data_IF_761249218501
#
_entry.id   IF_761249218501
#
_cell.length_a   1.000
_cell.length_b   1.000
_cell.length_c   1.000
_cell.angle_alpha   90.00
_cell.angle_beta   90.00
_cell.angle_gamma   90.00
#
_symmetry.space_group_name_H-M   'P 1'
#
loop_
_entity.id
_entity.type
_entity.pdbx_description
1 polymer ?
#
# COMPACT_ATOMS: atom_id res chain seq x y z
N UNK A 1 -11.38 14.21 -0.98
CA UNK A 1 -11.00 14.79 -2.86
C UNK A 1 -11.48 13.35 -3.62
N UNK A 2 -11.89 12.13 -3.03
CA UNK A 2 -11.93 11.10 -4.25
C UNK A 2 -13.96 11.48 -3.83
N UNK A 3 -14.46 11.86 -2.58
CA UNK A 3 -15.74 12.02 -2.58
C UNK A 3 -16.23 13.14 -3.94
N UNK A 4 -15.28 14.06 -3.91
CA UNK A 4 -15.63 15.25 -4.90
C UNK A 4 -15.83 15.06 -6.30
N UNK A 5 -14.74 14.21 -6.09
CA UNK A 5 -14.35 13.56 -7.49
C UNK A 5 -15.38 12.31 -8.04
N UNK A 6 -16.09 11.54 -7.07
CA UNK A 6 -17.34 10.59 -7.53
C UNK A 6 -18.60 11.44 -8.01
N UNK A 7 -18.47 12.35 -6.86
CA UNK A 7 -19.97 13.72 -7.29
C UNK A 7 -19.87 14.50 -8.94
N UNK A 8 -18.48 14.67 -8.72
CA UNK A 8 -18.46 14.87 -9.78
C UNK A 8 -18.80 14.22 -11.48
N UNK A 9 -18.05 12.61 -11.63
CA UNK A 9 -18.08 11.77 -12.63
C UNK A 9 -19.74 11.89 -12.45
N UNK A 10 -20.51 11.68 -11.39
CA UNK A 10 -22.02 11.44 -11.40
C UNK A 10 -22.78 12.56 -12.21
N UNK A 11 -22.36 13.63 -11.76
CA UNK A 11 -22.50 15.12 -12.04
C UNK A 11 -22.53 15.62 -13.60
N UNK A 12 -21.61 14.46 -14.30
CA UNK A 12 -21.28 14.84 -15.93
C UNK A 12 -21.72 13.73 -16.22
N UNK A 13 -22.67 12.69 -15.14
CA UNK A 13 -23.06 11.69 -16.02
C UNK A 13 -21.87 10.45 -17.12
N UNK A 14 -20.64 10.92 -16.03
CA UNK A 14 -19.49 9.74 -17.25
C UNK A 14 -19.85 8.38 -17.07
N UNK A 15 -19.70 7.82 -18.32
CA UNK A 15 -19.31 6.39 -18.49
C UNK A 15 -18.62 5.65 -18.47
N UNK A 16 -17.53 5.67 -18.38
CA UNK A 16 -16.47 5.19 -17.59
C UNK A 16 -15.07 6.05 -16.94
N UNK A 17 -15.12 6.09 -15.88
CA UNK A 17 -13.83 6.31 -15.17
C UNK A 17 -12.82 5.35 -15.31
N UNK A 18 -11.39 5.76 -15.57
CA UNK A 18 -10.18 5.52 -15.79
C UNK A 18 -8.91 5.92 -14.66
N UNK A 19 -8.44 4.85 -13.80
CA UNK A 19 -7.93 4.81 -12.52
C UNK A 19 -6.38 4.73 -13.28
N UNK A 20 -5.19 5.41 -12.83
CA UNK A 20 -3.93 5.22 -12.89
C UNK A 20 -2.97 5.52 -11.82
N UNK A 21 -2.26 4.06 -11.45
CA UNK A 21 -1.34 3.90 -10.42
C UNK A 21 -0.03 3.80 -10.79
N UNK A 22 0.98 3.95 -9.95
CA UNK A 22 2.54 3.89 -10.70
C UNK A 22 3.04 3.06 -9.10
N UNK A 23 2.84 3.49 -7.75
CA UNK A 23 3.26 2.88 -6.58
C UNK A 23 2.10 2.57 -6.04
N UNK A 24 2.58 1.05 -4.98
CA UNK A 24 1.16 0.61 -3.85
C UNK A 24 0.56 1.53 -3.39
N UNK A 25 1.15 2.63 -2.76
CA UNK A 25 0.21 3.65 -1.94
C UNK A 25 -0.92 4.28 -2.75
N UNK A 26 -0.71 4.99 -3.67
CA UNK A 26 -1.61 5.17 -5.05
C UNK A 26 -2.33 4.13 -5.70
N UNK A 27 -2.23 2.71 -5.78
CA UNK A 27 -3.06 1.51 -5.63
C UNK A 27 -4.20 1.34 -4.51
N UNK A 28 -3.71 1.87 -3.30
CA UNK A 28 -4.48 1.78 -2.39
C UNK A 28 -5.45 2.87 -1.99
N UNK A 29 -5.03 4.40 -2.56
CA UNK A 29 -5.88 5.39 -2.99
C UNK A 29 -6.70 5.26 -3.54
N UNK A 30 -6.22 4.35 -4.98
CA UNK A 30 -7.59 4.25 -5.79
C UNK A 30 -8.23 3.00 -5.91
N UNK A 31 -8.33 2.08 -4.59
CA UNK A 31 -9.61 1.65 -4.30
C UNK A 31 -10.35 1.82 -3.55
N UNK A 32 -9.81 2.93 -2.21
CA UNK A 32 -11.12 3.43 -1.86
C UNK A 32 -11.42 4.42 -2.64
N UNK A 33 -10.94 4.88 -3.96
CA UNK A 33 -12.21 5.85 -5.10
C UNK A 33 -12.83 5.23 -6.03
N UNK A 34 -12.23 3.77 -6.19
CA UNK A 34 -13.38 3.19 -6.53
C UNK A 34 -14.25 2.24 -5.96
N UNK A 35 -14.51 2.24 -4.77
CA UNK A 35 -15.45 1.78 -3.94
C UNK A 35 -16.65 2.80 -4.02
N UNK A 36 -16.11 4.10 -3.92
CA UNK A 36 -17.07 5.04 -3.96
C UNK A 36 -17.71 4.94 -5.24
N UNK A 37 -16.96 5.11 -6.47
CA UNK A 37 -17.51 5.04 -7.74
C UNK A 37 -18.21 3.89 -7.87
N UNK A 38 -17.77 2.84 -7.93
CA UNK A 38 -18.75 1.26 -7.94
C UNK A 38 -20.01 1.30 -7.18
N UNK A 39 -20.21 2.05 -5.81
CA UNK A 39 -21.28 1.96 -4.91
C UNK A 39 -21.87 3.14 -5.45
N UNK A 40 -22.12 3.70 -6.41
CA UNK A 40 -22.47 5.18 -6.71
C UNK A 40 -23.18 4.45 -8.75
N UNK A 41 -22.82 3.38 -8.92
CA UNK A 41 -23.03 2.56 -10.13
C UNK A 41 -22.31 3.25 -11.48
N UNK A 42 -21.18 4.06 -10.98
CA UNK A 42 -20.13 4.26 -12.02
C UNK A 42 -19.16 3.26 -12.43
N UNK A 43 -19.17 2.88 -13.34
CA UNK A 43 -18.61 2.02 -13.92
C UNK A 43 -16.81 2.40 -13.97
N UNK A 44 -15.75 2.11 -12.87
CA UNK A 44 -14.26 2.15 -13.13
C UNK A 44 -13.43 1.26 -13.52
N UNK A 45 -12.44 1.60 -14.29
CA UNK A 45 -11.23 0.58 -14.78
C UNK A 45 -9.74 1.03 -14.63
N UNK A 46 -9.12 0.72 -14.47
CA UNK A 46 -7.72 0.83 -14.08
C UNK A 46 -6.27 0.50 -14.37
N UNK A 47 -5.49 1.04 -14.44
CA UNK A 47 -4.11 0.24 -15.09
C UNK A 47 -2.65 1.01 -14.14
N UNK A 48 -1.49 0.64 -14.72
CA UNK A 48 -0.09 1.49 -14.20
C UNK A 48 0.65 0.22 -13.99
N UNK A 49 1.58 1.09 -13.77
CA UNK A 49 3.12 0.63 -13.72
C UNK A 49 3.07 -0.73 -12.18
N UNK A 50 2.15 -0.49 -11.19
CA UNK A 50 1.87 -1.30 -9.92
C UNK A 50 1.81 -2.76 -10.24
N UNK A 51 0.72 -2.66 -11.07
CA UNK A 51 0.02 -3.17 -11.33
C UNK A 51 0.50 -4.79 -12.18
N UNK A 52 1.01 -4.10 -13.36
CA UNK A 52 1.96 -5.19 -13.65
C UNK A 52 3.28 -5.90 -12.84
N UNK A 53 3.58 -4.82 -11.81
CA UNK A 53 4.81 -5.32 -11.27
C UNK A 53 4.53 -6.42 -9.59
N UNK A 54 3.07 -6.02 -9.46
CA UNK A 54 2.75 -6.98 -8.15
C UNK A 54 0.76 -7.32 -9.02
N UNK A 55 0.62 -8.23 -9.90
CA UNK A 55 -1.01 -8.78 -9.83
C UNK A 55 -1.50 -9.45 -9.16
N UNK A 56 -1.30 -9.58 -7.70
CA UNK A 56 -1.67 -10.08 -7.27
C UNK A 56 -2.51 -9.05 -6.10
N UNK A 57 -2.48 -7.74 -6.67
CA UNK A 57 -3.15 -6.52 -5.90
C UNK A 57 -4.46 -6.00 -6.64
N UNK A 58 -4.44 -6.40 -8.25
CA UNK A 58 -5.46 -6.38 -8.92
C UNK A 58 -6.63 -7.03 -8.37
N UNK A 59 -6.74 -7.98 -7.91
CA UNK A 59 -7.77 -9.15 -6.80
C UNK A 59 -8.33 -8.73 -6.06
N UNK A 60 -7.91 -7.23 -5.39
CA UNK A 60 -8.23 -6.76 -4.29
C UNK A 60 -8.64 -5.07 -4.64
N UNK A 61 -9.13 -4.76 -5.75
CA UNK A 61 -9.35 -3.98 -6.34
C UNK A 61 -10.98 -3.68 -7.51
N UNK A 62 -11.93 -3.33 -7.09
CA UNK A 62 -12.86 -3.21 -7.67
C UNK A 62 -12.93 -3.04 -9.06
N UNK A 63 -13.81 -2.76 -10.07
CA UNK A 63 -13.46 -2.11 -11.32
C UNK A 63 -13.01 -3.44 -12.56
N UNK A 64 -12.48 -2.69 -13.60
CA UNK A 64 -12.01 -3.61 -14.58
C UNK A 64 -10.36 -3.19 -14.68
N UNK A 65 -9.28 -4.03 -14.88
CA UNK A 65 -8.85 -3.92 -15.30
C UNK A 65 -7.89 -3.77 -16.91
N UNK A 66 -7.56 -2.93 -16.78
CA UNK A 66 -7.18 -2.72 -18.82
C UNK A 66 -5.72 -3.52 -19.27
N UNK A 67 -5.15 -3.91 -18.33
CA UNK A 67 -3.59 -4.86 -18.83
C UNK A 67 -2.40 -4.15 -18.69
N UNK A 68 -1.58 -4.67 -19.05
CA UNK A 68 -0.30 -4.14 -19.15
C UNK A 68 -0.11 -3.67 -20.11
N UNK A 69 -0.67 -3.51 -21.56
CA UNK A 69 0.06 -2.19 -22.53
C UNK A 69 -1.09 -1.66 -23.04
N UNK A 70 -0.67 -0.76 -23.99
CA UNK A 70 -1.82 0.46 -24.11
C UNK A 70 -2.57 -0.26 -25.32
N UNK A 71 -1.99 -0.85 -26.51
CA UNK A 71 -2.90 -1.34 -27.35
C UNK A 71 -3.99 -2.37 -26.99
N UNK A 72 -3.82 -3.02 -25.58
CA UNK A 72 -4.73 -4.01 -24.48
C UNK A 72 -5.66 -3.22 -24.38
N UNK A 73 -4.99 -2.25 -23.80
CA UNK A 73 -6.30 -0.61 -22.74
C UNK A 73 -6.99 -0.80 -23.90
N UNK A 74 -6.70 -0.08 -25.04
CA UNK A 74 -7.94 0.27 -25.75
C UNK A 74 -9.52 -0.42 -26.18
N UNK A 75 -8.95 -1.26 -26.24
CA UNK A 75 -9.77 -2.96 -26.97
C UNK A 75 -10.62 -2.90 -25.38
N UNK A 76 -10.07 -3.15 -24.67
CA UNK A 76 -10.76 -2.95 -23.18
C UNK A 76 -12.00 -1.81 -22.40
N UNK A 77 -11.41 -0.73 -23.11
CA UNK A 77 -12.48 0.38 -22.60
C UNK A 77 -13.22 0.45 -23.74
N UNK A 78 -13.32 0.19 -25.59
CA UNK A 78 -14.43 -0.32 -26.49
C UNK A 78 -15.37 -1.40 -25.93
N UNK A 79 -14.33 -2.17 -25.13
CA UNK A 79 -15.64 -3.30 -24.59
C UNK A 79 -16.43 -3.19 -23.53
N UNK A 80 -16.08 -2.38 -22.33
CA UNK A 80 -16.79 -1.35 -21.52
C UNK A 80 -17.44 -0.99 -22.02
N UNK A 81 -17.42 0.28 -22.84
CA UNK A 81 -17.80 1.31 -22.97
C UNK A 81 -19.29 0.63 -24.04
N UNK A 82 -19.33 -1.03 -24.96
CA UNK A 82 -19.97 -1.64 -25.03
C UNK A 82 -21.13 -2.56 -24.56
N UNK A 83 -20.82 -2.29 -22.95
CA UNK A 83 -21.41 -2.90 -21.80
C UNK A 83 -20.81 -4.15 -21.91
N UNK A 84 -19.88 -4.89 -22.07
CA UNK A 84 -18.82 -6.35 -22.37
C UNK A 84 -18.57 -5.94 -20.98
N UNK A 85 -18.77 -6.79 -19.92
CA UNK A 85 -18.27 -6.61 -18.73
C UNK A 85 -17.86 -7.81 -18.09
N UNK A 86 -16.94 -8.48 -17.77
CA UNK A 86 -16.04 -9.41 -17.10
C UNK A 86 -16.75 -9.62 -15.62
N UNK A 87 -17.58 -10.27 -15.09
CA UNK A 87 -17.69 -9.97 -13.44
C UNK A 87 -16.16 -10.79 -12.82
N UNK A 88 -15.68 -9.91 -11.65
CA UNK A 88 -14.46 -10.36 -10.91
C UNK A 88 -14.42 -10.91 -9.89
N UNK A 89 -14.25 -11.37 -9.31
CA UNK A 89 -14.54 -12.11 -7.66
C UNK A 89 -13.20 -11.11 -7.19
N UNK A 90 -13.64 -10.12 -6.55
CA UNK A 90 -12.59 -9.39 -5.43
C UNK A 90 -12.45 -10.38 -4.05
N UNK A 91 -11.34 -10.58 -3.82
CA UNK A 91 -10.72 -11.04 -2.80
C UNK A 91 -10.84 -9.99 -1.75
N UNK A 92 -11.70 -10.62 -0.51
CA UNK A 92 -11.40 -10.30 0.80
C UNK A 92 -10.62 -10.32 1.70
N UNK A 93 -9.75 -8.77 2.05
CA UNK A 93 -8.74 -8.81 2.88
C UNK A 93 -8.94 -9.66 4.17
N UNK A 94 -7.93 -10.15 4.66
CA UNK A 94 -8.28 -10.98 5.93
C UNK A 94 -8.57 -9.99 7.13
N UNK A 95 -9.43 -10.39 8.33
CA UNK A 95 -9.48 -10.05 9.68
C UNK A 95 -8.38 -9.57 10.05
N UNK A 96 -7.28 -9.67 10.14
CA UNK A 96 -5.99 -9.66 10.89
C UNK A 96 -5.63 -8.32 10.48
N UNK A 97 -5.52 -8.38 9.09
CA UNK A 97 -4.44 -7.68 8.36
C UNK A 97 -5.64 -5.88 8.28
N UNK A 98 -7.22 -6.63 8.38
CA UNK A 98 -7.77 -5.06 8.60
C UNK A 98 -7.76 -4.98 10.00
N UNK A 99 -7.61 -4.94 10.81
CA UNK A 99 -7.27 -5.32 12.09
C UNK A 99 -6.02 -4.62 12.55
N UNK A 100 -5.03 -4.70 12.05
CA UNK A 100 -3.55 -4.44 11.42
C UNK A 100 -3.69 -3.23 11.30
N UNK A 101 -4.50 -2.43 9.94
CA UNK A 101 -4.55 -1.40 9.39
C UNK A 101 -5.26 -0.39 10.11
N UNK A 102 -6.05 -0.88 10.84
CA UNK A 102 -7.10 0.02 11.54
C UNK A 102 -5.94 0.64 12.82
N UNK A 103 -5.42 -0.22 13.27
CA UNK A 103 -4.85 -0.36 14.67
C UNK A 103 -3.79 0.96 14.24
N UNK A 104 -2.55 0.18 13.31
CA UNK A 104 -1.26 1.02 12.54
C UNK A 104 -2.03 2.48 12.62
N UNK A 105 -3.06 2.74 11.54
CA UNK A 105 -3.79 3.84 11.26
C UNK A 105 -3.93 4.74 12.67
N UNK A 106 -4.51 4.73 13.30
CA UNK A 106 -5.05 5.28 14.40
C UNK A 106 -3.76 5.44 16.05
N UNK A 107 -2.65 4.86 15.73
CA UNK A 107 -1.44 5.26 16.19
C UNK A 107 -0.41 5.16 15.44
N UNK A 108 -0.36 5.35 14.09
CA UNK A 108 1.33 5.81 13.55
C UNK A 108 1.85 6.75 14.52
N UNK A 109 1.18 7.52 14.90
CA UNK A 109 1.97 8.80 15.57
C UNK A 109 3.08 8.26 16.64
N UNK A 110 2.66 7.43 17.19
CA UNK A 110 2.79 7.24 18.52
C UNK A 110 3.69 5.68 18.48
N UNK A 111 3.54 4.94 17.35
CA UNK A 111 4.61 3.90 17.00
C UNK A 111 5.89 4.69 16.52
N UNK A 112 5.49 5.50 15.66
CA UNK A 112 7.09 6.21 14.64
C UNK A 112 7.86 7.01 15.57
N UNK A 113 7.18 7.67 16.73
CA UNK A 113 7.67 8.58 17.36
C UNK A 113 8.54 7.40 18.72
N UNK A 114 7.97 6.18 19.28
CA UNK A 114 8.37 5.18 20.15
C UNK A 114 9.38 4.60 19.18
N UNK A 115 9.83 4.32 18.11
CA UNK A 115 11.12 4.07 17.21
C UNK A 115 12.17 5.01 17.40
N UNK A 116 11.50 5.96 17.06
CA UNK A 116 12.84 7.22 16.76
C UNK A 116 12.85 7.84 18.05
N UNK A 117 12.72 7.15 19.38
CA UNK A 117 13.33 7.72 20.53
C UNK A 117 14.29 6.50 20.92
N UNK A 118 13.74 5.14 20.73
CA UNK A 118 14.18 4.01 20.94
C UNK A 118 15.83 3.51 19.82
N UNK A 119 15.63 4.53 18.67
CA UNK A 119 16.29 4.23 17.94
C UNK A 119 17.69 4.99 18.35
N UNK A 120 18.90 4.26 18.47
CA UNK A 120 20.33 4.86 18.54
C UNK A 120 20.30 5.74 17.35
N UNK A 121 21.45 7.37 17.86
CA UNK A 121 21.84 7.57 16.34
C UNK A 121 22.57 6.79 15.90
N UNK A 122 22.02 6.64 14.69
CA UNK A 122 22.65 6.55 12.95
C UNK A 122 23.12 7.81 12.82
N UNK A 123 24.55 7.75 11.71
CA UNK A 123 25.01 8.62 11.43
C UNK A 123 24.31 8.52 9.93
N UNK A 124 22.67 8.55 10.03
CA UNK A 124 22.27 8.73 8.69
C UNK A 124 21.73 10.33 8.89
N UNK A 125 21.04 11.65 8.49
CA UNK A 125 20.65 12.15 8.78
C UNK A 125 19.47 12.36 9.16
N UNK A 126 18.94 12.70 10.31
CA UNK A 126 17.39 13.06 10.62
C UNK A 126 16.35 12.88 9.33
N UNK A 127 16.53 13.99 8.50
CA UNK A 127 15.61 14.00 7.59
C UNK A 127 15.53 12.61 7.04
N UNK A 128 16.86 12.03 6.61
CA UNK A 128 16.46 10.84 5.73
C UNK A 128 15.79 9.57 6.42
N UNK A 129 16.51 9.73 7.38
CA UNK A 129 15.78 8.45 8.63
C UNK A 129 14.07 8.99 8.38
N UNK A 130 13.87 10.20 8.86
CA UNK A 130 12.52 10.56 9.33
C UNK A 130 11.48 9.87 7.75
N UNK A 131 12.06 10.41 6.33
CA UNK A 131 10.95 10.52 5.25
C UNK A 131 11.49 8.82 4.87
N UNK A 132 12.31 7.76 5.55
CA UNK A 132 12.08 6.57 5.34
C UNK A 132 11.28 5.40 6.33
N UNK A 133 11.11 6.20 7.54
CA UNK A 133 9.94 6.06 8.35
C UNK A 133 8.95 5.92 7.82
N UNK A 134 8.67 7.34 7.19
CA UNK A 134 7.53 7.59 6.84
C UNK A 134 6.38 7.29 5.41
N UNK A 135 8.01 6.76 4.23
CA UNK A 135 7.43 5.91 3.17
C UNK A 135 7.41 4.53 3.78
N UNK A 136 7.85 3.83 4.42
CA UNK A 136 7.39 2.67 4.98
C UNK A 136 6.38 2.30 5.28
N UNK A 137 5.95 3.29 6.51
CA UNK A 137 4.54 3.37 7.15
C UNK A 137 3.55 3.34 5.96
N UNK A 138 3.65 4.46 5.34
CA UNK A 138 3.15 4.42 4.17
C UNK A 138 2.85 3.03 3.48
N UNK A 139 3.50 2.20 3.18
CA UNK A 139 3.41 1.39 2.44
C UNK A 139 3.05 -0.12 3.22
N UNK A 140 3.53 -0.06 4.67
CA UNK A 140 3.00 -0.89 5.27
C UNK A 140 1.49 -0.57 5.56
N UNK A 141 0.79 0.43 5.27
CA UNK A 141 -0.84 1.00 5.54
C UNK A 141 -1.26 0.40 4.25
N UNK A 142 -0.51 0.59 3.22
CA UNK A 142 -0.99 0.02 1.67
C UNK A 142 -0.91 -1.33 1.52
N UNK A 143 0.03 -2.01 1.70
CA UNK A 143 -0.14 -3.61 1.69
C UNK A 143 -1.27 -3.95 2.69
N UNK A 144 -1.12 -3.95 3.82
CA UNK A 144 -2.46 -3.92 4.41
C UNK A 144 -3.97 -4.37 4.24
N UNK A 145 -3.91 -2.79 3.71
CA UNK A 145 -5.32 -2.68 2.92
C UNK A 145 -5.47 -3.27 1.37
N UNK A 146 -3.99 -3.73 0.88
CA UNK A 146 -4.02 -4.85 -0.32
C UNK A 146 -3.99 -5.86 -0.04
N UNK A 147 -4.10 -6.32 1.45
CA UNK A 147 -4.08 -8.08 1.69
C UNK A 147 -3.11 -8.39 1.64
N UNK A 148 -1.38 -7.86 1.20
CA UNK A 148 -0.45 -8.68 1.74
C UNK A 148 0.92 -7.38 2.03
N UNK A 149 1.16 -7.93 3.11
CA UNK A 149 2.91 -7.58 3.42
C UNK A 149 3.91 -7.42 2.97
N UNK A 150 3.82 -8.49 1.78
CA UNK A 150 4.88 -8.98 0.78
C UNK A 150 4.66 -7.31 -0.14
N UNK A 151 3.80 -6.73 -0.22
CA UNK A 151 4.02 -5.55 -1.15
C UNK A 151 5.02 -4.35 -0.80
N UNK A 152 5.54 -4.48 0.39
CA UNK A 152 6.10 -3.61 1.15
C UNK A 152 8.00 -4.00 0.94
N UNK A 153 8.22 -5.26 0.28
CA UNK A 153 9.55 -5.91 0.34
C UNK A 153 10.39 -4.86 -0.04
N UNK A 154 10.10 -4.07 -1.32
CA UNK A 154 10.91 -2.92 -1.76
C UNK A 154 11.51 -1.91 -1.21
N UNK A 155 10.50 -1.77 0.11
CA UNK A 155 10.64 -0.45 0.67
C UNK A 155 12.02 -0.99 1.68
N UNK A 156 12.15 -2.34 2.55
CA UNK A 156 12.96 -2.99 3.03
C UNK A 156 13.93 -3.22 2.09
N UNK A 157 14.22 -3.22 1.42
CA UNK A 157 15.60 -3.31 -0.07
C UNK A 157 15.97 -1.94 -0.25
N UNK A 158 15.17 -1.09 -0.12
CA UNK A 158 15.77 0.50 -0.27
C UNK A 158 16.65 0.71 1.14
N UNK A 159 16.01 0.25 2.11
CA UNK A 159 16.63 0.45 3.22
C UNK A 159 17.74 -0.47 3.93
N UNK A 160 17.60 -1.66 3.73
CA UNK A 160 19.33 -2.51 3.59
C UNK A 160 19.95 -1.19 2.13
N UNK A 161 19.92 -1.09 1.18
CA UNK A 161 20.66 -0.35 0.20
C UNK A 161 21.60 1.06 0.78
N UNK A 162 20.44 1.86 1.64
CA UNK A 162 20.81 3.11 1.87
C UNK A 162 21.83 3.00 3.09
N UNK A 163 21.89 1.63 4.31
CA UNK A 163 22.75 1.00 5.26
C UNK A 163 24.35 1.07 4.77
N UNK A 164 24.21 0.03 3.29
CA UNK A 164 24.84 -0.51 2.91
C UNK A 164 25.81 0.92 2.34
N UNK A 165 25.23 1.97 1.43
CA UNK A 165 25.89 3.20 0.79
C UNK A 165 26.60 3.88 2.09
N UNK A 166 26.40 3.64 3.18
CA UNK A 166 26.64 4.62 4.31
C UNK A 166 27.42 3.42 5.33
N UNK A 167 28.45 2.60 4.46
CA UNK A 167 29.03 1.49 5.27
C UNK A 167 28.18 1.05 6.19
N UNK A 168 27.31 1.11 6.94
CA UNK A 168 26.71 0.42 8.34
C UNK A 168 26.87 -0.81 8.35
N UNK A 169 26.97 -1.16 9.46
CA UNK A 169 27.01 -2.72 10.15
C UNK A 169 25.54 -3.45 9.68
N UNK A 170 25.47 -4.51 9.17
CA UNK A 170 24.07 -4.94 9.55
C UNK A 170 23.26 -5.22 10.32
N UNK A 171 24.06 -4.96 11.67
CA UNK A 171 23.26 -5.41 12.77
C UNK A 171 22.26 -3.69 12.58
N UNK A 172 22.67 -2.99 12.32
CA UNK A 172 22.33 -1.69 12.11
C UNK A 172 20.25 -1.47 11.95
N UNK A 173 20.58 -2.91 10.92
CA UNK A 173 19.20 -2.75 10.00
C UNK A 173 18.33 -3.66 10.97
N UNK A 174 18.69 -4.82 11.47
CA UNK A 174 18.47 -5.53 12.49
C UNK A 174 17.73 -5.20 13.97
N UNK A 175 18.37 -3.96 14.22
CA UNK A 175 18.14 -3.30 15.59
C UNK A 175 17.07 -2.54 15.23
N UNK A 176 17.45 -1.95 13.71
CA UNK A 176 15.87 -0.61 13.48
C UNK A 176 14.75 -1.48 13.35
N UNK A 177 14.68 -3.07 12.68
CA UNK A 177 13.40 -3.76 12.70
C UNK A 177 13.27 -4.51 13.73
N UNK A 178 13.86 -4.82 14.68
CA UNK A 178 13.26 -4.62 16.06
C UNK A 178 12.45 -3.67 16.96
N UNK A 179 13.28 -2.69 17.07
CA UNK A 179 13.07 -1.65 17.16
C UNK A 179 11.61 -0.99 16.84
N UNK A 180 10.88 -1.21 15.51
CA UNK A 180 10.17 -1.12 14.81
C UNK A 180 9.05 -2.13 15.46
N UNK A 181 9.27 -3.24 15.47
CA UNK A 181 8.52 -4.69 15.95
C UNK A 181 7.88 -4.23 17.38
N UNK A 182 8.97 -3.76 18.00
CA UNK A 182 8.79 -3.79 19.28
C UNK A 182 7.60 -2.54 19.76
N UNK A 183 8.15 -1.09 19.09
CA UNK A 183 6.95 -0.14 18.87
C UNK A 183 5.60 -0.36 18.13
N UNK A 184 5.65 -1.37 17.58
CA UNK A 184 4.27 -1.97 17.00
C UNK A 184 3.64 -2.66 17.93
N UNK A 185 4.38 -3.72 18.85
CA UNK A 185 3.61 -4.52 19.68
C UNK A 185 3.46 -3.47 21.00
N UNK A 186 3.99 -2.48 21.21
CA UNK A 186 3.81 -1.36 22.73
C UNK A 186 2.41 -0.92 22.16
N UNK A 187 2.38 -0.71 21.41
CA UNK A 187 1.05 0.29 20.73
C UNK A 187 -0.22 -0.29 20.37
N UNK A 188 -0.17 -1.21 19.59
CA UNK A 188 -1.22 -2.09 19.32
C UNK A 188 -1.32 -3.86 19.15
N UNK A 189 -0.70 -3.73 19.85
CA UNK A 189 -0.90 -5.17 20.74
C UNK A 189 -1.71 -6.06 20.54
N UNK A 190 -1.00 -7.89 20.25
CA UNK A 190 -1.74 -8.36 18.95
C UNK A 190 -2.69 -7.90 17.45
N UNK A 191 -3.37 -6.82 17.84
CA UNK A 191 -3.99 -5.91 16.36
C UNK A 191 -2.84 -6.24 15.37
N UNK A 192 -1.33 -6.04 16.20
CA UNK A 192 -0.30 -5.75 15.12
C UNK A 192 0.60 -6.63 14.79
N UNK A 193 0.25 -7.94 15.00
CA UNK A 193 1.12 -9.42 14.62
C UNK A 193 1.31 -10.02 13.24
N UNK A 194 0.40 -9.04 12.42
CA UNK A 194 0.79 -9.34 11.17
C UNK A 194 1.92 -8.19 10.94
N UNK A 195 2.20 -7.16 10.88
CA UNK A 195 3.09 -6.20 10.92
C UNK A 195 4.74 -6.95 11.58
N UNK A 196 4.31 -7.37 12.62
CA UNK A 196 5.70 -7.97 13.80
C UNK A 196 6.06 -8.72 13.09
N UNK A 197 5.21 -9.65 12.59
CA UNK A 197 5.60 -11.67 11.79
C UNK A 197 6.22 -10.70 10.99
N UNK A 198 5.93 -9.75 9.71
CA UNK A 198 6.84 -9.56 8.79
C UNK A 198 7.55 -9.10 9.07
N UNK A 199 8.15 -7.99 9.61
CA UNK A 199 9.05 -7.51 9.85
C UNK A 199 10.13 -8.28 10.69
N UNK A 200 10.19 -9.44 11.44
CA UNK A 200 11.06 -10.66 11.86
C UNK A 200 11.53 -11.31 10.50
N UNK A 201 10.61 -11.47 9.43
CA UNK A 201 11.34 -12.12 8.44
C UNK A 201 12.32 -11.87 7.90
N UNK A 202 13.07 -10.10 8.59
CA UNK A 202 14.14 -9.73 7.65
C UNK A 202 15.00 -9.58 8.70
N UNK A 203 14.67 -9.72 9.81
CA UNK A 203 15.85 -10.44 10.99
C UNK A 203 16.70 -11.40 11.21
N UNK A 204 16.76 -11.97 10.22
CA UNK A 204 17.06 -13.55 10.10
C UNK A 204 17.52 -13.57 8.99
N UNK A 205 17.85 -13.20 8.02
CA UNK A 205 18.54 -12.65 6.80
C UNK A 205 19.94 -12.00 6.88
#
# INVERSE_FOLDING_TARGET
>A
PAERFAETAKKVRTDLVILVAQTLVSAASLQQTMFLLTSQGITASFGGRIFFLRPSIIEYLPGHYLGDAVETSIQEVENLLSGITNERHIKTVAEDHLAALHGFKAKRTLIEGALKKNLQPLSISPEELNNGIYFLGNNIAAALQLGDLEHVSEEMNWLKSLLKTHNRPPQELSRFIESYSNAVDEQINGQGDPIKTWLKTYIEK
#
